data_IF_363403609321
#
_entry.id   IF_363403609321
#
_cell.length_a   1.000
_cell.length_b   1.000
_cell.length_c   1.000
_cell.angle_alpha   90.00
_cell.angle_beta   90.00
_cell.angle_gamma   90.00
#
_symmetry.space_group_name_H-M   'P 1'
#
loop_
_entity.id
_entity.type
_entity.pdbx_description
1 polymer ?
#
# COMPACT_ATOMS: atom_id res chain seq x y z
N UNK A 1 -33.09 -5.30 19.72
CA UNK A 1 -31.34 -3.96 19.84
C UNK A 1 -31.32 -4.22 18.27
N UNK A 2 -31.08 -2.74 17.88
CA UNK A 2 -30.67 -2.69 16.26
C UNK A 2 -29.66 -2.46 15.96
N UNK A 3 -28.45 -3.51 15.65
CA UNK A 3 -27.22 -3.82 14.77
C UNK A 3 -27.16 -3.18 13.70
N UNK A 4 -27.36 -2.09 13.33
CA UNK A 4 -27.13 -0.84 12.67
C UNK A 4 -25.36 -1.15 12.45
N UNK A 5 -24.64 -2.64 11.94
CA UNK A 5 -23.51 -2.56 11.56
C UNK A 5 -23.37 -1.89 10.13
N UNK A 6 -22.96 -0.53 10.72
CA UNK A 6 -23.09 0.80 9.97
C UNK A 6 -22.14 0.09 8.60
N UNK A 7 -22.77 0.61 7.18
CA UNK A 7 -22.71 0.74 6.12
C UNK A 7 -21.34 1.47 5.73
N UNK A 8 -19.95 0.82 6.06
CA UNK A 8 -18.74 1.80 6.05
C UNK A 8 -18.61 1.52 4.97
N UNK A 9 -18.21 2.69 3.99
CA UNK A 9 -17.69 2.66 2.46
C UNK A 9 -16.31 1.48 2.74
N UNK A 10 -16.98 0.20 1.91
CA UNK A 10 -15.71 0.03 1.00
C UNK A 10 -13.94 0.77 0.89
N UNK A 11 -12.87 0.52 1.21
CA UNK A 11 -11.85 1.45 1.44
C UNK A 11 -11.38 1.46 -0.09
N UNK A 12 -11.16 2.25 -0.13
CA UNK A 12 -11.25 2.76 -1.84
C UNK A 12 -9.61 2.04 -2.65
N UNK A 13 -9.96 1.51 -4.18
CA UNK A 13 -8.86 0.60 -4.34
C UNK A 13 -7.57 1.93 -5.03
N UNK A 14 -6.33 2.01 -4.39
CA UNK A 14 -5.48 2.56 -4.49
C UNK A 14 -5.03 2.56 -5.87
N UNK A 15 -4.76 3.51 -6.96
CA UNK A 15 -3.71 3.34 -8.13
C UNK A 15 -2.57 2.54 -7.33
N UNK A 16 -2.31 1.76 -8.32
CA UNK A 16 -1.11 1.14 -8.18
C UNK A 16 0.07 1.25 -9.68
N UNK A 17 1.05 1.51 -9.28
CA UNK A 17 1.72 1.22 -11.01
C UNK A 17 1.77 0.09 -11.61
N UNK A 18 1.78 0.53 -12.97
CA UNK A 18 1.62 -0.43 -13.73
C UNK A 18 2.87 -1.30 -14.08
N UNK A 19 2.34 -2.46 -14.16
CA UNK A 19 3.61 -3.95 -14.22
C UNK A 19 4.69 -3.63 -14.75
N UNK A 20 4.95 -2.44 -15.60
CA UNK A 20 6.53 -2.13 -16.47
C UNK A 20 6.89 -1.79 -15.58
N UNK A 21 6.37 -0.57 -14.37
CA UNK A 21 7.26 0.14 -13.41
C UNK A 21 7.64 -0.40 -12.48
N UNK A 22 7.08 -1.77 -11.90
CA UNK A 22 7.31 -2.52 -10.92
C UNK A 22 8.60 -2.93 -11.16
N UNK A 23 9.27 -2.90 -11.92
CA UNK A 23 10.75 -3.52 -12.47
C UNK A 23 10.98 -5.33 -12.89
N UNK A 24 12.01 -5.63 -13.12
CA UNK A 24 12.14 -6.69 -13.85
C UNK A 24 12.62 -7.66 -12.32
N UNK A 25 13.68 -6.87 -11.28
CA UNK A 25 14.58 -7.47 -10.01
C UNK A 25 13.27 -7.00 -9.08
N UNK A 26 13.34 -8.24 -8.32
CA UNK A 26 12.27 -7.70 -7.30
C UNK A 26 13.00 -8.52 -5.75
N UNK A 27 13.05 -7.49 -4.76
CA UNK A 27 13.46 -8.69 -3.71
C UNK A 27 12.48 -8.48 -2.90
N UNK A 28 12.04 -9.15 -2.13
CA UNK A 28 11.37 -9.63 -1.18
C UNK A 28 12.00 -9.38 0.16
N UNK A 29 11.73 -8.69 1.50
CA UNK A 29 11.44 -8.44 2.34
C UNK A 29 10.93 -9.39 3.46
N UNK A 30 11.67 -10.04 4.37
CA UNK A 30 11.29 -10.99 4.98
C UNK A 30 12.28 -10.51 6.58
N UNK A 31 11.45 -10.19 7.84
CA UNK A 31 10.01 -9.19 7.68
C UNK A 31 9.84 -8.72 7.19
N UNK A 32 8.66 -7.88 6.97
CA UNK A 32 8.32 -7.10 6.28
C UNK A 32 8.68 -5.47 6.78
N UNK A 33 8.65 -4.80 5.65
CA UNK A 33 9.77 -3.03 6.30
C UNK A 33 8.64 -2.26 7.06
N UNK A 34 8.19 -1.97 8.19
CA UNK A 34 7.33 -0.77 8.45
C UNK A 34 7.58 0.17 7.42
N UNK A 35 7.03 1.13 7.04
CA UNK A 35 6.61 2.24 6.19
C UNK A 35 6.14 3.16 6.74
N UNK A 36 6.48 4.58 5.96
CA UNK A 36 5.09 5.72 6.15
C UNK A 36 5.10 5.73 4.66
N UNK A 37 3.57 6.09 3.62
CA UNK A 37 3.65 5.81 2.10
C UNK A 37 2.92 6.64 2.00
N UNK A 38 2.66 7.43 0.99
CA UNK A 38 1.72 8.53 0.23
C UNK A 38 1.65 7.48 -1.10
N UNK A 39 -0.17 7.08 -1.05
CA UNK A 39 -0.69 6.22 -2.10
C UNK A 39 -1.90 7.52 -2.52
N UNK A 40 -2.05 7.08 -4.24
CA UNK A 40 -3.26 8.17 -4.74
C UNK A 40 -4.27 7.24 -4.48
N UNK A 41 -5.56 7.57 -4.02
CA UNK A 41 -6.70 7.16 -3.77
C UNK A 41 -7.60 7.67 -5.19
N UNK A 42 -8.87 7.01 -5.90
CA UNK A 42 -9.34 7.84 -7.11
C UNK A 42 -9.85 9.30 -6.58
N UNK A 43 -10.36 9.75 -5.32
CA UNK A 43 -10.59 11.04 -5.09
C UNK A 43 -9.79 12.10 -4.23
N UNK A 44 -8.39 11.08 -3.83
CA UNK A 44 -7.47 11.74 -3.00
C UNK A 44 -6.12 10.80 -2.42
N UNK A 45 -5.30 11.53 -1.98
CA UNK A 45 -4.31 11.48 -1.76
C UNK A 45 -4.39 11.26 -0.49
N UNK A 46 -3.16 9.99 0.20
CA UNK A 46 -3.49 9.97 1.42
C UNK A 46 -1.96 9.78 1.66
N UNK A 47 -2.00 9.50 3.11
CA UNK A 47 -0.47 9.61 3.76
C UNK A 47 -0.62 8.28 4.75
N UNK A 48 -0.22 7.10 4.89
CA UNK A 48 -0.73 5.99 5.80
C UNK A 48 0.55 5.16 6.35
N UNK A 49 0.56 4.13 7.08
CA UNK A 49 1.67 3.20 8.02
C UNK A 49 1.53 1.93 6.91
N UNK A 50 2.14 1.34 6.65
CA UNK A 50 2.21 0.10 6.19
C UNK A 50 3.48 -0.49 5.97
N UNK A 51 3.65 -1.52 5.43
CA UNK A 51 4.58 -2.54 5.47
C UNK A 51 4.87 -2.46 4.02
N UNK A 52 6.55 -2.60 3.75
CA UNK A 52 6.75 -3.14 2.41
C UNK A 52 7.33 -4.67 2.49
N UNK A 53 6.82 -4.92 1.39
CA UNK A 53 6.26 -6.23 1.47
C UNK A 53 7.87 -6.88 -0.23
N UNK A 54 8.00 -5.96 -0.69
CA UNK A 54 8.57 -6.52 -1.62
C UNK A 54 9.12 -5.01 -2.28
N UNK A 55 10.41 -5.02 -3.22
CA UNK A 55 11.41 -3.72 -3.85
C UNK A 55 11.84 -4.11 -5.06
N UNK A 56 11.90 -3.41 -5.99
CA UNK A 56 13.12 -2.95 -6.50
C UNK A 56 13.75 -1.72 -6.87
N UNK A 57 14.48 -1.91 -8.00
CA UNK A 57 15.55 -0.25 -7.55
C UNK A 57 14.19 0.91 -7.63
N UNK A 58 13.33 0.66 -8.35
CA UNK A 58 12.54 2.23 -8.23
C UNK A 58 11.06 2.16 -7.91
N UNK A 59 10.84 1.05 -7.37
CA UNK A 59 9.36 0.47 -6.91
C UNK A 59 8.90 -0.10 -5.59
N UNK A 60 8.26 0.31 -4.71
CA UNK A 60 8.16 -0.71 -3.83
C UNK A 60 6.49 -1.10 -3.69
N UNK A 61 6.26 -2.47 -3.55
CA UNK A 61 5.24 -3.07 -3.20
C UNK A 61 4.71 -3.10 -1.38
N UNK A 62 3.74 -1.93 -1.35
CA UNK A 62 3.42 -1.91 0.09
C UNK A 62 2.17 -2.57 0.41
N UNK A 63 1.68 -2.40 1.31
CA UNK A 63 0.80 -3.39 2.07
C UNK A 63 0.48 -3.07 3.36
N UNK A 64 -1.09 -2.92 3.52
CA UNK A 64 -1.89 -1.92 4.45
C UNK A 64 -3.34 -2.55 5.08
N UNK A 65 -3.59 -2.31 6.29
CA UNK A 65 -5.38 -2.68 6.46
C UNK A 65 -5.09 -4.24 7.08
N UNK A 66 -5.72 -4.88 7.21
CA UNK A 66 -6.00 -6.51 7.75
C UNK A 66 -7.54 -7.08 7.39
N UNK A 67 -7.11 -8.23 6.89
CA UNK A 67 -8.40 -8.82 6.03
C UNK A 67 -9.21 -8.61 5.47
N UNK A 68 -10.71 -8.55 5.05
CA UNK A 68 -10.98 -7.81 4.26
C UNK A 68 -10.46 -6.40 3.66
N UNK A 69 -10.01 -5.93 4.39
CA UNK A 69 -9.83 -4.23 3.94
C UNK A 69 -8.44 -4.71 3.88
N UNK A 70 -7.76 -5.84 3.65
CA UNK A 70 -6.03 -5.62 3.15
C UNK A 70 -5.78 -5.02 1.85
N UNK A 71 -5.00 -4.18 1.79
CA UNK A 71 -4.39 -3.62 0.60
C UNK A 71 -3.12 -3.75 0.53
N UNK A 72 -2.79 -4.05 -0.95
CA UNK A 72 -1.30 -3.83 -1.91
C UNK A 72 -1.07 -3.27 -2.76
N UNK A 73 0.06 -2.28 -3.10
CA UNK A 73 0.01 -1.46 -4.53
C UNK A 73 1.51 -1.18 -4.32
N UNK A 74 1.64 -1.32 -5.88
CA UNK A 74 3.14 -0.78 -6.04
C UNK A 74 2.97 0.79 -6.28
N UNK A 75 3.91 1.15 -5.82
CA UNK A 75 4.29 2.99 -5.25
C UNK A 75 5.80 3.71 -6.07
N UNK A 76 6.21 4.32 -6.61
CA UNK A 76 7.37 4.79 -6.51
C UNK A 76 8.31 4.88 -5.18
N UNK A 77 9.20 4.50 -5.33
CA UNK A 77 10.06 4.48 -4.15
C UNK A 77 10.27 5.83 -3.15
N UNK A 78 10.61 6.94 -4.07
CA UNK A 78 10.33 8.64 -3.93
C UNK A 78 9.13 8.61 -2.58
N UNK A 79 7.52 7.68 -2.83
CA UNK A 79 6.68 8.05 -2.21
C UNK A 79 6.63 7.31 -0.96
N UNK A 80 7.72 6.31 -1.02
CA UNK A 80 8.06 5.49 0.83
C UNK A 80 8.53 6.21 1.46
N UNK A 81 8.69 6.46 2.96
CA UNK A 81 9.40 6.94 3.96
C UNK A 81 9.70 6.09 4.97
N UNK A 82 10.73 4.97 4.81
CA UNK A 82 11.11 4.14 6.65
C UNK A 82 10.91 5.45 7.49
N UNK A 83 10.16 4.23 8.20
CA UNK A 83 10.50 4.86 10.01
C UNK A 83 11.58 4.37 10.23
N UNK A 84 12.66 5.28 10.70
CA UNK A 84 13.73 5.16 11.79
C UNK A 84 13.04 4.54 13.26
#
# INVERSE_FOLDING_TARGET
MNSRRADRPLPEEPYSLSLEAHGVTRATYSPPLPVRVFVQLPTRQVRLDAVAVQASDDAVLVQWGRGPTERQCWVWRAAVKHRR
#
